data_IF_244698173321
#
_entry.id   IF_244698173321
#
_cell.length_a   1.000
_cell.length_b   1.000
_cell.length_c   1.000
_cell.angle_alpha   90.00
_cell.angle_beta   90.00
_cell.angle_gamma   90.00
#
_symmetry.space_group_name_H-M   'P 1'
#
loop_
_entity.id
_entity.type
_entity.pdbx_description
1 polymer ?
#
# COMPACT_ATOMS: atom_id res chain seq x y z
N UNK A 1 -8.35 -18.65 6.05
CA UNK A 1 -7.26 -18.05 6.53
C UNK A 1 -7.77 -16.74 6.93
N UNK A 2 -8.18 -16.11 8.19
CA UNK A 2 -8.76 -14.96 8.23
C UNK A 2 -7.61 -13.75 7.76
N UNK A 3 -7.59 -13.25 6.57
CA UNK A 3 -7.36 -12.01 6.23
C UNK A 3 -7.75 -10.76 7.27
N UNK A 4 -7.32 -10.35 8.08
CA UNK A 4 -7.25 -9.33 8.70
C UNK A 4 -6.98 -7.97 8.20
N UNK A 5 -8.20 -7.20 7.85
CA UNK A 5 -7.95 -6.19 7.31
C UNK A 5 -7.97 -5.10 8.42
N UNK A 6 -6.52 -3.64 8.13
CA UNK A 6 -6.22 -3.19 8.77
C UNK A 6 -7.94 -1.71 8.81
N UNK A 7 -7.60 -1.15 9.75
CA UNK A 7 -8.69 -0.24 9.88
C UNK A 7 -7.90 1.20 10.26
N UNK A 8 -8.52 2.29 9.46
CA UNK A 8 -8.14 4.13 9.81
C UNK A 8 -9.55 4.41 9.90
N UNK A 9 -10.03 5.44 10.44
CA UNK A 9 -11.17 5.98 11.22
C UNK A 9 -12.25 6.03 10.02
N UNK A 10 -11.76 5.77 9.05
CA UNK A 10 -13.30 5.70 7.76
C UNK A 10 -12.73 4.63 6.56
N UNK A 11 -11.57 4.27 6.92
CA UNK A 11 -10.86 3.28 5.83
C UNK A 11 -10.97 1.68 6.42
N UNK A 12 -11.41 1.18 5.61
CA UNK A 12 -11.07 -0.63 5.37
C UNK A 12 -9.64 -1.43 4.14
N UNK A 13 -8.62 -1.24 5.06
CA UNK A 13 -7.72 -1.52 3.64
C UNK A 13 -6.79 -2.81 3.92
N UNK A 14 -6.15 -3.22 2.76
CA UNK A 14 -5.23 -4.57 2.86
C UNK A 14 -4.78 -4.25 1.52
N UNK A 15 -3.50 -3.28 1.71
CA UNK A 15 -2.60 -3.36 0.47
C UNK A 15 -1.36 -3.42 0.92
N UNK A 16 -1.17 -4.87 0.26
CA UNK A 16 0.19 -5.32 -0.14
C UNK A 16 0.81 -5.33 -1.10
N UNK A 17 2.37 -4.79 -1.31
CA UNK A 17 2.81 -5.04 -2.42
C UNK A 17 4.10 -5.82 -2.33
N UNK A 18 4.58 -6.82 -3.67
CA UNK A 18 5.64 -7.33 -3.62
C UNK A 18 6.92 -6.39 -4.67
N UNK A 19 7.93 -5.85 -3.97
CA UNK A 19 8.67 -5.24 -4.27
C UNK A 19 9.86 -5.58 -4.74
N UNK A 20 10.78 -5.52 -5.62
CA UNK A 20 12.04 -5.88 -6.28
C UNK A 20 12.90 -4.56 -6.44
N UNK A 21 13.69 -4.82 -5.45
CA UNK A 21 15.40 -3.70 -6.60
C UNK A 21 16.79 -4.47 -6.22
N UNK A 22 17.61 -4.17 -6.99
CA UNK A 22 18.82 -4.44 -7.26
C UNK A 22 20.04 -3.10 -6.59
N UNK A 23 20.75 -3.75 -6.28
CA UNK A 23 22.30 -2.75 -6.28
C UNK A 23 22.72 -2.11 -7.53
N UNK A 24 23.17 -1.35 -8.21
CA UNK A 24 23.89 -0.46 -8.89
C UNK A 24 24.42 -1.31 -9.51
N UNK A 25 24.57 -2.03 -10.80
CA UNK A 25 25.75 -2.63 -11.61
C UNK A 25 25.47 -3.93 -11.05
N UNK A 26 24.97 -4.76 -10.11
CA UNK A 26 24.60 -5.84 -9.18
C UNK A 26 25.96 -6.13 -8.80
N UNK A 27 26.44 -4.96 -8.40
CA UNK A 27 27.98 -5.49 -6.94
C UNK A 27 27.63 -6.30 -6.17
N UNK A 28 27.57 -7.58 -6.13
CA UNK A 28 27.01 -8.67 -5.46
C UNK A 28 28.25 -9.18 -4.34
N UNK A 29 29.68 -8.47 -4.67
CA UNK A 29 30.53 -8.79 -3.68
C UNK A 29 30.57 -8.04 -2.23
N UNK A 30 30.35 -6.51 -2.86
CA UNK A 30 29.88 -5.59 -1.56
C UNK A 30 29.16 -5.07 -1.29
N UNK A 31 27.49 -5.84 -1.83
CA UNK A 31 26.35 -5.79 -1.34
C UNK A 31 26.43 -7.11 -0.60
N UNK A 32 27.24 -8.12 -0.62
CA UNK A 32 26.74 -9.56 0.52
C UNK A 32 27.45 -9.02 1.44
N UNK A 33 28.73 -8.03 2.06
CA UNK A 33 29.33 -8.01 3.05
C UNK A 33 28.54 -7.39 3.85
N UNK A 34 27.48 -6.27 3.35
CA UNK A 34 27.19 -5.50 4.17
C UNK A 34 25.39 -5.56 4.34
N UNK A 35 25.05 -6.99 4.29
CA UNK A 35 24.01 -7.66 4.03
C UNK A 35 22.94 -6.79 5.20
N UNK A 36 23.65 -7.78 6.52
CA UNK A 36 23.29 -7.33 7.78
C UNK A 36 22.64 -6.14 8.54
N UNK A 37 24.15 -5.18 8.30
CA UNK A 37 23.48 -3.46 8.32
C UNK A 37 22.65 -2.99 7.27
N UNK A 38 22.79 -3.63 6.33
CA UNK A 38 21.86 -3.07 4.98
C UNK A 38 19.95 -3.68 5.86
N UNK A 39 19.78 -4.53 6.19
CA UNK A 39 18.94 -5.48 6.99
C UNK A 39 18.33 -4.31 7.85
N UNK A 40 19.02 -4.08 8.69
CA UNK A 40 18.62 -2.91 9.94
C UNK A 40 18.25 -2.06 9.08
N UNK A 41 18.95 -1.29 8.53
CA UNK A 41 18.54 -0.36 7.29
C UNK A 41 17.04 0.13 7.19
N UNK A 42 16.95 -1.54 6.32
CA UNK A 42 15.70 -1.12 5.84
C UNK A 42 14.49 -1.73 6.92
N UNK A 43 14.92 -2.08 7.69
CA UNK A 43 14.03 -2.44 8.56
C UNK A 43 13.53 -1.19 9.26
N UNK A 44 14.35 -0.13 9.91
CA UNK A 44 14.47 0.89 10.55
C UNK A 44 13.63 2.15 9.80
N UNK A 45 13.68 2.16 8.38
CA UNK A 45 13.01 3.04 7.67
C UNK A 45 11.46 2.41 7.27
N UNK A 46 11.37 1.41 7.21
CA UNK A 46 9.95 0.94 7.33
C UNK A 46 9.15 1.41 8.40
N UNK A 47 9.89 1.34 9.40
CA UNK A 47 9.10 1.63 10.89
C UNK A 47 8.83 3.09 10.81
N UNK A 48 9.62 3.80 10.27
CA UNK A 48 9.63 5.27 10.02
C UNK A 48 8.70 5.93 9.08
N UNK A 49 7.89 4.79 8.66
CA UNK A 49 6.93 5.10 7.21
C UNK A 49 5.99 4.67 7.62
N UNK A 50 5.62 3.78 9.02
CA UNK A 50 4.67 3.11 9.06
C UNK A 50 4.61 1.95 8.14
N UNK A 51 5.51 1.43 7.39
CA UNK A 51 5.25 0.57 7.00
C UNK A 51 5.69 -1.08 7.44
N UNK A 52 4.39 -2.34 7.44
CA UNK A 52 4.97 -3.36 7.76
C UNK A 52 5.88 -3.77 7.01
N UNK A 53 6.84 -4.92 7.14
CA UNK A 53 7.42 -6.10 6.62
C UNK A 53 6.84 -6.84 7.11
N UNK A 54 5.99 -7.63 5.98
CA UNK A 54 5.32 -9.23 6.37
C UNK A 54 6.71 -9.91 6.03
N UNK A 55 7.12 -10.06 4.98
CA UNK A 55 8.07 -10.89 4.46
C UNK A 55 9.56 -10.59 3.93
N UNK A 56 10.59 -10.35 3.79
CA UNK A 56 11.91 -9.90 3.25
C UNK A 56 13.04 -11.14 3.76
N UNK A 57 13.24 -11.12 1.95
CA UNK A 57 14.59 -11.84 1.89
C UNK A 57 15.51 -10.63 1.04
N UNK A 58 17.22 -10.85 1.37
CA UNK A 58 18.18 -9.82 1.07
C UNK A 58 19.14 -10.70 0.09
N UNK A 59 18.83 -11.14 -1.21
CA UNK A 59 19.45 -11.50 -1.92
C UNK A 59 20.66 -11.54 -2.95
N UNK A 60 21.77 -11.97 -3.12
CA UNK A 60 22.88 -11.79 -3.33
C UNK A 60 23.20 -10.57 -4.11
N UNK A 61 22.07 -10.23 -5.61
CA UNK A 61 22.19 -9.24 -6.51
C UNK A 61 20.61 -8.66 -6.51
N UNK A 62 19.90 -8.86 -5.58
CA UNK A 62 18.46 -8.05 -5.45
C UNK A 62 17.85 -8.50 -3.91
N UNK A 63 16.76 -7.19 -3.93
CA UNK A 63 15.75 -7.12 -2.60
C UNK A 63 14.45 -7.79 -2.88
N UNK A 64 14.39 -8.42 -2.10
CA UNK A 64 12.78 -9.18 -2.39
C UNK A 64 12.25 -8.75 -1.01
N UNK A 65 11.00 -7.92 -1.01
CA UNK A 65 10.03 -7.44 -0.18
C UNK A 65 8.70 -7.57 -0.42
N UNK A 66 7.74 -8.72 0.48
CA UNK A 66 6.60 -8.56 1.27
C UNK A 66 6.01 -7.40 1.85
N UNK A 67 5.50 -5.70 1.94
CA UNK A 67 5.35 -5.02 2.63
C UNK A 67 3.79 -4.54 2.51
N UNK A 68 2.87 -4.25 3.44
CA UNK A 68 2.33 -3.78 3.46
C UNK A 68 2.16 -1.56 4.04
N UNK A 69 1.92 -1.46 2.84
CA UNK A 69 2.15 0.40 2.93
C UNK A 69 0.35 0.76 2.86
N UNK A 70 0.76 1.53 3.67
CA UNK A 70 -0.65 2.43 4.02
C UNK A 70 -0.95 2.93 2.79
N UNK A 71 -2.04 3.23 2.33
CA UNK A 71 -3.15 3.74 1.17
C UNK A 71 -2.84 5.58 0.62
N UNK A 72 -2.10 5.74 2.20
CA UNK A 72 -1.92 7.58 2.49
C UNK A 72 -0.75 7.55 1.98
N UNK A 73 0.54 6.52 1.15
CA UNK A 73 1.27 6.85 0.82
C UNK A 73 1.84 5.97 -0.18
N UNK A 74 1.93 6.73 -1.04
CA UNK A 74 2.32 6.38 -2.88
C UNK A 74 3.45 5.25 -2.53
N UNK A 75 3.53 4.21 -3.67
CA UNK A 75 4.35 2.96 -3.43
C UNK A 75 5.49 3.71 -4.24
N UNK A 76 5.74 4.68 -5.18
CA UNK A 76 6.69 5.30 -5.91
C UNK A 76 7.26 6.07 -4.79
N UNK A 77 6.60 7.17 -4.03
CA UNK A 77 7.10 7.43 -2.71
C UNK A 77 7.78 6.86 -1.85
N UNK A 78 7.42 5.66 -1.89
CA UNK A 78 7.96 4.96 -0.47
C UNK A 78 9.43 4.60 -1.20
N UNK A 79 9.09 3.85 -2.26
CA UNK A 79 10.68 3.43 -2.88
C UNK A 79 11.64 3.94 -2.86
N UNK A 80 11.23 5.18 -3.41
CA UNK A 80 12.03 6.92 -3.79
C UNK A 80 12.78 6.56 -2.38
N UNK A 81 12.18 7.25 -1.07
CA UNK A 81 12.36 7.09 0.22
C UNK A 81 13.33 5.93 0.61
N UNK A 82 12.64 4.59 0.62
CA UNK A 82 13.75 3.71 1.17
C UNK A 82 14.95 3.70 0.68
N UNK A 83 14.65 3.89 -1.31
CA UNK A 83 16.16 3.61 -1.74
C UNK A 83 16.92 4.49 -1.58
N UNK A 84 16.33 6.07 -1.16
CA UNK A 84 17.56 7.13 -1.58
C UNK A 84 17.96 6.85 0.04
N UNK A 85 17.49 6.63 1.50
CA UNK A 85 17.49 6.90 2.81
C UNK A 85 18.73 5.50 3.35
N UNK A 86 18.31 4.77 2.59
CA UNK A 86 19.55 3.42 2.82
C UNK A 86 20.45 3.76 2.27
N UNK A 87 20.74 3.98 0.71
CA UNK A 87 21.69 4.41 0.11
C UNK A 87 22.52 4.90 1.26
N UNK A 88 22.21 6.47 1.42
CA UNK A 88 22.69 7.29 2.49
C UNK A 88 22.97 6.93 3.71
N UNK A 89 22.11 6.04 4.52
CA UNK A 89 23.18 5.22 5.40
C UNK A 89 24.16 4.61 5.56
N UNK A 90 23.88 3.53 4.51
CA UNK A 90 25.00 2.70 4.12
C UNK A 90 26.18 3.17 4.12
N UNK A 91 26.13 4.50 3.20
CA UNK A 91 27.65 5.49 2.91
C UNK A 91 28.18 6.06 4.10
N UNK A 92 27.32 6.69 5.03
CA UNK A 92 27.22 7.21 6.36
C UNK A 92 28.14 6.13 7.11
N UNK A 93 27.58 5.01 7.11
CA UNK A 93 27.81 3.35 8.04
C UNK A 93 29.47 3.04 8.04
N UNK A 94 29.44 3.07 6.09
CA UNK A 94 30.36 2.52 5.51
C UNK A 94 31.23 3.59 4.69
N UNK A 95 32.03 4.46 5.24
CA UNK A 95 32.72 5.58 4.39
C UNK A 95 33.51 5.36 3.06
N UNK A 96 34.15 4.07 2.99
CA UNK A 96 35.06 3.11 2.27
C UNK A 96 33.92 2.74 0.84
N UNK A 97 32.93 2.61 1.04
CA UNK A 97 31.84 2.38 0.16
C UNK A 97 31.54 3.43 -1.11
N UNK A 98 32.06 5.15 -0.26
CA UNK A 98 31.66 6.44 -0.96
C UNK A 98 32.91 6.63 -2.06
N UNK A 99 34.14 6.08 -1.80
CA UNK A 99 35.01 5.45 -2.77
C UNK A 99 34.82 4.54 -3.68
N UNK A 100 34.07 3.41 -3.40
CA UNK A 100 33.97 2.14 -4.15
C UNK A 100 33.16 2.88 -5.39
N UNK A 101 31.84 3.11 -5.22
CA UNK A 101 30.80 3.76 -5.44
C UNK A 101 31.07 4.58 -6.94
N UNK A 102 32.04 5.81 -6.81
CA UNK A 102 32.18 6.83 -7.59
C UNK A 102 31.34 7.99 -7.22
N UNK A 103 30.47 7.40 -7.81
CA UNK A 103 29.18 8.45 -7.94
C UNK A 103 28.03 8.26 -7.34
N UNK A 104 28.61 7.50 -6.04
CA UNK A 104 27.21 7.48 -4.79
C UNK A 104 25.90 6.53 -5.18
N UNK A 105 26.24 5.73 -6.29
CA UNK A 105 24.44 5.11 -6.27
C UNK A 105 24.55 3.67 -5.69
N UNK A 106 24.08 3.55 -4.93
CA UNK A 106 23.71 2.17 -4.06
C UNK A 106 23.17 1.39 -4.88
N UNK A 107 21.75 2.00 -5.21
CA UNK A 107 20.82 1.03 -6.01
C UNK A 107 20.64 1.40 -7.46
N UNK A 108 20.36 0.45 -8.05
CA UNK A 108 19.59 0.67 -9.42
C UNK A 108 18.28 1.72 -9.85
N UNK A 109 18.41 2.50 -10.94
CA UNK A 109 17.03 3.60 -10.93
C UNK A 109 15.79 2.83 -10.81
N UNK A 110 15.84 1.55 -11.26
CA UNK A 110 14.04 1.47 -11.74
C UNK A 110 14.29 0.12 -10.28
N UNK A 111 12.81 -0.49 -10.21
CA UNK A 111 12.14 -1.47 -8.95
C UNK A 111 11.17 -2.24 -9.57
N UNK A 112 10.83 -3.26 -9.99
CA UNK A 112 9.88 -4.18 -9.83
C UNK A 112 8.93 -4.04 -8.79
N UNK A 113 7.74 -3.70 -8.48
CA UNK A 113 6.67 -3.61 -8.29
C UNK A 113 5.50 -4.83 -8.30
N UNK A 114 4.49 -5.35 -7.34
CA UNK A 114 3.22 -5.88 -7.81
C UNK A 114 2.76 -6.30 -6.61
N UNK A 115 1.30 -5.87 -6.76
CA UNK A 115 0.60 -6.40 -6.10
C UNK A 115 0.01 -8.06 -5.46
N UNK A 116 -0.22 -7.68 -4.35
CA UNK A 116 -0.32 -9.28 -3.69
C UNK A 116 -1.89 -8.91 -2.93
N UNK A 117 -2.65 -9.59 -3.61
CA UNK A 117 -4.36 -9.53 -3.27
C UNK A 117 -4.62 -10.86 -3.37
N UNK A 118 -6.18 -10.48 -2.80
CA UNK A 118 -7.30 -11.56 -3.53
C UNK A 118 -7.05 -12.02 -5.39
N UNK A 119 -7.31 -13.53 -5.49
CA UNK A 119 -7.33 -13.49 -6.51
C UNK A 119 -8.33 -12.98 -7.05
N UNK A 120 -7.86 -12.26 -8.70
CA UNK A 120 -8.75 -11.22 -9.44
C UNK A 120 -9.95 -12.21 -9.96
N UNK A 121 -9.93 -13.46 -10.02
CA UNK A 121 -11.32 -14.18 -10.65
C UNK A 121 -12.24 -14.35 -8.99
N UNK A 122 -11.81 -14.34 -8.02
CA UNK A 122 -12.66 -14.20 -7.25
C UNK A 122 -13.42 -12.89 -6.94
N UNK A 123 -11.95 -12.26 -7.04
CA UNK A 123 -12.72 -10.30 -6.66
C UNK A 123 -14.48 -10.02 -7.95
N UNK A 124 -13.72 -10.79 -9.10
CA UNK A 124 -14.58 -10.47 -10.15
C UNK A 124 -15.63 -11.18 -9.94
N UNK A 125 -15.77 -12.25 -9.56
CA UNK A 125 -17.04 -13.26 -9.02
C UNK A 125 -17.87 -12.76 -8.03
N UNK A 126 -17.10 -12.32 -6.65
CA UNK A 126 -18.16 -11.50 -5.98
C UNK A 126 -18.53 -10.01 -6.44
N UNK A 127 -18.15 -9.37 -7.11
CA UNK A 127 -18.55 -8.15 -7.36
C UNK A 127 -19.78 -8.52 -8.70
N UNK A 128 -20.02 -9.47 -9.36
CA UNK A 128 -20.82 -9.94 -10.10
C UNK A 128 -21.84 -10.22 -9.16
N UNK A 129 -21.69 -11.06 -8.09
CA UNK A 129 -23.06 -11.92 -6.97
C UNK A 129 -23.25 -10.93 -6.44
N UNK A 130 -22.55 -9.88 -5.91
CA UNK A 130 -23.04 -9.18 -4.75
C UNK A 130 -24.42 -8.38 -4.84
N UNK A 131 -24.66 -7.85 -6.15
CA UNK A 131 -25.70 -6.95 -6.88
C UNK A 131 -27.11 -7.56 -6.16
N UNK A 132 -26.46 -9.04 -6.83
CA UNK A 132 -27.74 -9.84 -6.26
C UNK A 132 -28.24 -10.18 -5.24
N UNK A 133 -27.54 -10.09 -4.22
CA UNK A 133 -27.42 -10.42 -2.95
C UNK A 133 -28.38 -9.53 -2.24
N UNK A 134 -27.11 -8.34 -2.34
CA UNK A 134 -27.91 -6.51 -2.27
C UNK A 134 -29.49 -6.43 -2.35
N UNK A 135 -29.79 -6.78 -3.33
CA UNK A 135 -31.21 -6.42 -4.13
C UNK A 135 -32.02 -7.82 -3.87
N UNK A 136 -31.18 -8.77 -3.25
CA UNK A 136 -32.34 -9.59 -1.98
C UNK A 136 -32.18 -9.17 -0.61
N UNK A 137 -31.44 -9.01 0.27
CA UNK A 137 -31.06 -8.31 1.06
C UNK A 137 -32.36 -7.03 1.30
N UNK A 138 -32.05 -5.82 0.23
CA UNK A 138 -32.84 -4.62 0.02
C UNK A 138 -34.74 -5.27 0.47
N UNK A 139 -35.10 -6.30 -0.92
CA UNK A 139 -36.10 -6.87 -1.00
C UNK A 139 -36.55 -7.50 0.77
N UNK A 140 -35.75 -7.62 1.71
CA UNK A 140 -36.35 -7.90 2.87
C UNK A 140 -36.03 -7.32 4.50
N UNK A 141 -35.53 -5.68 4.05
CA UNK A 141 -34.92 -4.93 5.13
C UNK A 141 -36.22 -3.92 4.60
N UNK A 142 -36.54 -3.14 3.87
CA UNK A 142 -37.50 -2.09 4.04
C UNK A 142 -38.50 -2.30 3.21
N UNK A 143 -40.33 -2.48 3.79
CA UNK A 143 -40.68 -2.10 2.61
C UNK A 143 -40.95 -0.77 2.55
N UNK A 144 -40.95 0.00 1.50
CA UNK A 144 -41.02 1.24 1.44
C UNK A 144 -42.29 1.57 0.68
N UNK A 145 -43.35 2.13 1.54
CA UNK A 145 -44.68 2.22 1.01
C UNK A 145 -44.87 3.37 0.00
N UNK A 146 -44.33 4.19 -0.31
CA UNK A 146 -43.81 5.83 -0.68
C UNK A 146 -42.30 5.59 -1.61
N UNK A 147 -42.36 6.48 -2.38
CA UNK A 147 -40.77 6.68 -2.83
C UNK A 147 -40.46 8.07 -2.38
N UNK A 148 -39.60 7.59 -1.22
CA UNK A 148 -39.03 9.21 -0.81
C UNK A 148 -38.03 10.15 -1.71
N UNK A 149 -37.85 9.68 -2.68
CA UNK A 149 -37.10 10.66 -3.20
C UNK A 149 -38.24 10.69 -4.72
N UNK A 150 -39.67 11.23 -4.28
CA UNK A 150 -40.59 11.91 -5.43
C UNK A 150 -40.69 12.79 -5.61
N UNK A 151 -40.51 13.81 -6.31
CA UNK A 151 -40.79 15.50 -6.61
C UNK A 151 -41.26 15.62 -5.43
N UNK A 152 -42.74 15.72 -5.32
CA UNK A 152 -43.98 15.62 -4.60
C UNK A 152 -43.03 15.64 -2.45
N UNK A 153 -42.49 14.88 -2.56
CA UNK A 153 -41.54 14.58 -1.25
C UNK A 153 -40.79 15.51 -1.03
N UNK A 154 -39.56 15.39 -2.41
CA UNK A 154 -38.61 17.15 -2.15
C UNK A 154 -39.09 18.18 -1.80
N UNK A 155 -40.33 18.07 -2.47
CA UNK A 155 -41.20 19.99 -2.41
C UNK A 155 -41.12 19.94 -1.01
N UNK A 156 -42.27 19.15 -0.37
CA UNK A 156 -42.48 19.13 0.92
C UNK A 156 -41.09 19.66 2.09
N UNK A 157 -40.65 18.35 1.54
CA UNK A 157 -39.07 18.63 2.68
C UNK A 157 -38.47 19.98 2.28
N UNK A 158 -37.94 20.09 1.05
CA UNK A 158 -37.77 21.66 0.49
C UNK A 158 -38.42 23.33 1.69
N UNK A 159 -40.19 22.88 1.43
CA UNK A 159 -41.50 23.70 2.25
C UNK A 159 -41.01 23.45 3.44
N UNK A 160 -41.16 22.40 4.21
CA UNK A 160 -40.51 22.23 5.68
C UNK A 160 -39.00 23.07 5.99
N UNK A 161 -37.88 22.39 5.43
CA UNK A 161 -36.64 23.32 5.63
C UNK A 161 -36.88 25.01 5.14
N UNK A 162 -37.73 25.47 4.51
CA UNK A 162 -38.07 26.89 4.49
C UNK A 162 -38.81 27.32 5.56
N UNK A 163 -39.93 26.94 5.93
CA UNK A 163 -40.26 26.88 7.45
C UNK A 163 -39.50 27.21 8.77
N UNK A 164 -38.55 26.29 8.60
CA UNK A 164 -37.77 26.18 10.43
C UNK A 164 -36.74 27.13 10.27
N UNK A 165 -36.32 27.94 8.97
CA UNK A 165 -35.33 29.07 8.64
C UNK A 165 -35.84 30.49 9.19
N UNK A 166 -37.18 30.47 9.20
CA UNK A 166 -38.22 31.81 9.40
C UNK A 166 -38.48 31.67 10.87
#
# INVERSE_FOLDING_TARGET
MANKANSLAHTKWMCKYHTIFTPKYRRKVIYNQYRKDLGEILRELCRYKHVEIIEGHLMRDHVHMLVMIPPSLSVSAFMGYLKGKSALMMFDRHANLKYKFGNRHFWSEGYYVSTVGLNDATVAKYIREQEMHDIAMDKMSVKEYANPFSEAEQQAYKQEKAKRKK
#
